data_IF_579200561835
#
_entry.id   IF_579200561835
#
_cell.length_a   1.000
_cell.length_b   1.000
_cell.length_c   1.000
_cell.angle_alpha   90.00
_cell.angle_beta   90.00
_cell.angle_gamma   90.00
#
_symmetry.space_group_name_H-M   'P 1'
#
loop_
_entity.id
_entity.type
_entity.pdbx_description
1 polymer ?
#
# COMPACT_ATOMS: atom_id res chain seq x y z
N UNK A 1 12.46 4.73 25.74
CA UNK A 1 11.49 4.14 24.46
C UNK A 1 12.32 4.74 23.02
N UNK A 2 12.23 3.85 22.22
CA UNK A 2 12.70 4.60 20.92
C UNK A 2 11.44 4.32 19.93
N UNK A 3 11.33 5.39 18.73
CA UNK A 3 10.58 4.81 17.84
C UNK A 3 11.49 4.53 15.89
N UNK A 4 10.65 3.68 15.49
CA UNK A 4 11.74 2.79 14.70
C UNK A 4 10.93 2.94 13.15
N UNK A 5 10.34 3.67 12.07
CA UNK A 5 9.66 3.09 11.05
C UNK A 5 11.07 2.97 9.72
N UNK A 6 10.05 1.72 9.52
CA UNK A 6 10.85 1.58 8.16
C UNK A 6 10.33 1.41 6.66
N UNK A 7 11.40 1.68 5.80
CA UNK A 7 10.62 1.05 4.24
C UNK A 7 10.36 -0.69 4.60
N UNK A 8 9.69 -0.85 3.07
CA UNK A 8 9.81 -2.16 2.97
C UNK A 8 10.64 -2.43 1.56
N UNK A 9 10.20 -1.76 0.47
CA UNK A 9 10.91 -2.32 -0.89
C UNK A 9 12.07 -1.92 -1.07
N UNK A 10 12.74 -2.84 -0.92
CA UNK A 10 14.61 -2.76 -1.12
C UNK A 10 15.62 -2.03 0.57
N UNK A 11 14.27 -2.29 1.55
CA UNK A 11 15.26 -1.72 2.42
C UNK A 11 14.96 -2.85 3.56
N UNK A 12 13.32 -3.45 4.42
CA UNK A 12 12.97 -5.07 4.94
C UNK A 12 13.26 -5.97 3.99
N UNK A 13 12.38 -6.18 2.89
CA UNK A 13 11.78 -6.58 1.69
C UNK A 13 12.46 -6.72 1.01
N UNK A 14 13.71 -7.76 0.83
CA UNK A 14 14.47 -8.29 -0.33
C UNK A 14 13.89 -9.49 -1.14
N UNK A 15 13.24 -9.29 -2.69
CA UNK A 15 13.26 -10.67 -3.19
C UNK A 15 11.95 -11.14 -2.40
N UNK A 16 11.09 -10.06 -2.18
CA UNK A 16 9.73 -10.81 -1.76
C UNK A 16 9.43 -11.28 -0.57
N UNK A 17 10.64 -11.44 0.36
CA UNK A 17 11.79 -11.82 1.68
C UNK A 17 11.55 -11.16 2.61
N UNK A 18 11.90 -11.21 3.78
CA UNK A 18 11.98 -10.86 4.88
C UNK A 18 12.52 -12.44 5.51
N UNK A 19 13.99 -11.55 6.45
CA UNK A 19 14.98 -12.60 6.95
C UNK A 19 14.94 -13.19 8.12
N UNK A 20 14.99 -14.46 8.60
CA UNK A 20 14.50 -14.26 9.58
C UNK A 20 15.49 -13.78 11.09
N UNK A 21 16.85 -13.82 10.28
CA UNK A 21 17.61 -13.00 11.58
C UNK A 21 16.75 -11.19 11.33
N UNK A 22 16.14 -10.93 10.15
CA UNK A 22 15.54 -9.25 10.39
C UNK A 22 14.28 -9.24 11.32
N UNK A 23 13.64 -10.64 11.46
CA UNK A 23 12.45 -10.75 11.93
C UNK A 23 12.59 -10.97 13.76
N UNK A 24 14.27 -11.56 13.73
CA UNK A 24 14.64 -11.71 15.07
C UNK A 24 15.22 -10.67 15.77
N UNK A 25 15.19 -9.71 15.52
CA UNK A 25 16.47 -8.22 15.44
C UNK A 25 14.68 -7.22 15.60
N UNK A 26 14.10 -7.53 14.92
CA UNK A 26 12.55 -6.41 15.38
C UNK A 26 11.86 -6.89 16.39
N UNK A 27 11.54 -8.33 17.10
CA UNK A 27 11.35 -8.77 17.92
C UNK A 27 11.97 -8.53 19.03
N UNK A 28 13.36 -8.70 19.24
CA UNK A 28 13.91 -7.99 20.22
C UNK A 28 14.25 -6.60 20.66
N UNK A 29 13.89 -5.80 19.55
CA UNK A 29 14.11 -4.36 19.61
C UNK A 29 12.60 -3.72 19.72
N UNK A 30 11.60 -4.26 19.31
CA UNK A 30 10.04 -4.68 20.12
C UNK A 30 9.81 -4.50 21.30
N UNK A 31 10.80 -5.17 22.32
CA UNK A 31 10.71 -5.32 23.99
C UNK A 31 10.58 -4.48 24.75
N UNK A 32 11.14 -2.71 24.67
CA UNK A 32 11.59 -2.03 24.82
C UNK A 32 10.87 -0.71 23.82
N UNK A 33 10.93 -0.75 22.53
CA UNK A 33 10.47 0.15 21.89
C UNK A 33 9.54 -0.10 21.07
N UNK A 34 9.19 0.31 19.89
CA UNK A 34 8.18 0.70 19.05
C UNK A 34 9.00 0.44 17.62
N UNK A 35 7.99 -0.31 16.61
CA UNK A 35 8.57 -0.68 15.73
C UNK A 35 7.38 -0.47 14.28
N UNK A 36 7.82 -0.07 13.91
CA UNK A 36 6.39 0.28 12.53
C UNK A 36 7.10 0.15 10.81
N UNK A 37 6.16 0.20 10.13
CA UNK A 37 6.12 0.94 8.68
C UNK A 37 5.95 2.09 8.38
N UNK A 38 6.48 2.24 7.03
CA UNK A 38 6.67 3.51 6.28
C UNK A 38 6.63 3.03 4.76
N UNK A 39 5.94 2.89 4.11
CA UNK A 39 5.53 2.44 2.91
C UNK A 39 4.69 3.39 1.71
N UNK A 40 4.95 3.53 0.37
CA UNK A 40 4.29 3.89 -0.37
C UNK A 40 2.95 3.15 -0.71
N UNK A 41 3.15 1.68 -0.46
CA UNK A 41 2.45 0.71 -0.52
C UNK A 41 1.05 0.91 0.54
N UNK A 42 -0.47 0.23 -0.25
CA UNK A 42 -1.69 -0.15 0.67
C UNK A 42 -1.68 -0.84 1.13
N UNK A 43 -2.65 -0.92 2.30
CA UNK A 43 -2.60 -2.04 3.03
C UNK A 43 -3.17 -3.41 2.71
N UNK A 44 -3.56 -3.81 1.68
CA UNK A 44 -3.67 -4.77 0.89
C UNK A 44 -2.47 -5.16 0.33
N UNK A 45 -1.66 -4.71 0.59
CA UNK A 45 -0.24 -4.87 -0.28
C UNK A 45 1.05 -5.36 0.86
N UNK A 46 0.36 -5.77 2.13
CA UNK A 46 1.61 -6.43 2.84
C UNK A 46 1.88 -7.94 3.31
N UNK A 47 1.77 -8.56 2.34
CA UNK A 47 1.81 -10.11 2.01
C UNK A 47 2.72 -10.35 2.74
N UNK A 48 3.75 -10.04 1.71
CA UNK A 48 5.62 -10.38 2.10
C UNK A 48 6.06 -10.21 3.22
N UNK A 49 5.24 -9.26 4.30
CA UNK A 49 5.59 -9.19 5.43
C UNK A 49 4.57 -9.70 6.86
N UNK A 50 3.93 -10.28 5.93
CA UNK A 50 2.86 -11.24 6.82
C UNK A 50 3.60 -12.10 8.57
N UNK A 51 3.07 -11.87 9.22
CA UNK A 51 3.34 -12.12 10.66
C UNK A 51 4.48 -11.62 11.46
N UNK A 52 4.67 -9.95 11.06
CA UNK A 52 5.80 -9.44 11.52
C UNK A 52 4.77 -8.18 12.24
N UNK A 53 4.42 -8.02 13.69
CA UNK A 53 3.69 -7.50 14.37
C UNK A 53 4.59 -6.05 14.67
N UNK A 54 3.74 -5.25 13.55
CA UNK A 54 4.39 -3.83 13.67
C UNK A 54 3.32 -2.88 14.52
N UNK A 55 3.97 -2.18 15.54
CA UNK A 55 3.20 -1.54 16.17
C UNK A 55 2.20 -0.28 15.67
N UNK A 56 2.55 -0.12 14.58
CA UNK A 56 1.90 1.34 14.07
C UNK A 56 2.44 1.11 12.41
N UNK A 57 1.63 1.58 11.34
CA UNK A 57 1.58 1.54 9.76
C UNK A 57 1.54 2.91 9.27
N UNK A 58 2.32 3.46 8.61
CA UNK A 58 2.46 4.90 7.44
C UNK A 58 2.38 4.28 6.53
N UNK A 59 1.05 4.27 5.86
CA UNK A 59 0.81 3.41 4.28
C UNK A 59 0.19 4.66 3.98
N UNK A 60 0.41 4.51 2.13
CA UNK A 60 0.06 5.18 0.87
C UNK A 60 0.63 6.67 0.91
N UNK A 61 2.18 6.57 1.24
CA UNK A 61 2.72 7.38 1.24
C UNK A 61 2.50 8.58 2.28
N UNK A 62 1.98 8.26 3.44
CA UNK A 62 1.76 8.88 4.36
C UNK A 62 0.48 9.23 4.45
N UNK A 63 -0.33 8.62 3.61
CA UNK A 63 -1.86 9.64 3.52
C UNK A 63 -2.76 8.46 4.28
N UNK A 64 -2.10 7.23 4.96
CA UNK A 64 -2.94 6.38 6.13
C UNK A 64 -1.87 5.75 6.75
N UNK A 65 -2.52 6.35 8.49
CA UNK A 65 -1.78 6.17 9.49
C UNK A 65 -2.56 5.25 10.41
N UNK A 66 -2.28 3.88 10.91
CA UNK A 66 -3.34 2.90 11.65
C UNK A 66 -2.18 2.74 12.64
N UNK A 67 -3.15 2.28 14.06
CA UNK A 67 -2.32 1.99 15.11
C UNK A 67 -1.86 -0.03 14.53
N UNK A 68 -1.23 -0.68 15.63
CA UNK A 68 -0.96 -1.83 15.91
C UNK A 68 -2.45 -3.06 15.43
N UNK A 69 -3.46 -2.82 15.92
CA UNK A 69 -4.49 -3.31 15.71
C UNK A 69 -5.32 -2.77 13.98
N UNK A 70 -4.66 -1.88 13.37
CA UNK A 70 -4.97 -1.52 11.95
C UNK A 70 -6.27 -0.34 12.10
N UNK A 71 -6.14 0.38 13.39
CA UNK A 71 -7.56 0.98 13.21
C UNK A 71 -6.90 2.31 12.78
N UNK A 72 -7.89 2.94 12.37
CA UNK A 72 -7.00 4.13 11.52
C UNK A 72 -7.02 5.50 12.90
N UNK A 73 -5.50 5.65 12.42
CA UNK A 73 -5.35 7.11 13.75
C UNK A 73 -5.57 7.95 12.90
N UNK A 74 -5.03 8.19 11.38
CA UNK A 74 -5.36 9.36 10.75
C UNK A 74 -5.53 9.10 9.12
N UNK A 75 -6.15 9.88 8.53
CA UNK A 75 -6.38 9.67 7.02
C UNK A 75 -6.56 10.74 5.86
N UNK A 76 -5.95 10.53 5.02
CA UNK A 76 -5.80 11.77 4.06
C UNK A 76 -6.77 11.21 2.76
N UNK A 77 -7.81 11.36 2.96
CA UNK A 77 -8.72 11.02 1.64
C UNK A 77 -8.39 11.77 0.17
N UNK A 78 -8.43 10.97 -0.69
CA UNK A 78 -8.26 12.08 -2.09
C UNK A 78 -10.21 12.84 -2.52
N UNK A 79 -10.03 13.39 -2.95
CA UNK A 79 -11.52 13.73 -3.17
C UNK A 79 -12.61 12.83 -4.51
N UNK A 80 -13.28 12.49 -4.41
CA UNK A 80 -13.70 11.44 -5.64
C UNK A 80 -14.09 11.82 -6.79
N UNK A 81 -14.48 12.51 -6.68
CA UNK A 81 -15.13 13.70 -8.01
C UNK A 81 -13.72 13.87 -8.63
N UNK A 82 -13.05 14.31 -8.31
CA UNK A 82 -11.39 14.37 -8.75
C UNK A 82 -11.07 13.20 -9.08
N UNK A 83 -11.01 11.85 -8.39
CA UNK A 83 -10.04 11.32 -8.75
C UNK A 83 -11.19 10.25 -10.05
N UNK A 84 -12.31 10.53 -10.01
CA UNK A 84 -13.48 10.31 -11.09
C UNK A 84 -13.16 11.01 -12.31
N UNK A 85 -12.88 12.51 -12.17
CA UNK A 85 -12.11 13.03 -13.65
C UNK A 85 -10.80 12.71 -14.07
N UNK A 86 -9.65 12.41 -13.26
CA UNK A 86 -8.75 12.28 -13.65
C UNK A 86 -8.77 10.48 -14.10
N UNK A 87 -9.37 9.60 -13.76
CA UNK A 87 -9.26 8.22 -14.12
C UNK A 87 -9.74 8.31 -15.65
N UNK A 88 -11.39 9.24 -15.80
CA UNK A 88 -11.94 8.96 -16.82
C UNK A 88 -11.63 9.95 -17.96
N UNK A 89 -10.73 11.32 -17.41
CA UNK A 89 -10.01 11.58 -18.23
C UNK A 89 -8.60 11.14 -19.43
N UNK A 90 -8.18 10.24 -18.64
CA UNK A 90 -6.54 10.02 -18.47
C UNK A 90 -6.37 8.38 -19.47
N UNK A 91 -7.53 7.58 -18.52
CA UNK A 91 -7.31 5.84 -18.48
C UNK A 91 -6.76 5.85 -20.11
N UNK A 92 -7.42 6.33 -21.26
CA UNK A 92 -7.16 5.77 -23.01
C UNK A 92 -5.44 6.65 -23.41
N UNK A 93 -5.25 7.28 -22.30
CA UNK A 93 -3.99 8.03 -22.60
C UNK A 93 -2.67 7.41 -21.57
N UNK A 94 -3.20 7.07 -20.75
CA UNK A 94 -1.89 6.21 -19.45
C UNK A 94 -2.59 5.10 -18.82
N UNK A 95 -1.58 4.80 -17.94
CA UNK A 95 -1.58 3.53 -16.98
C UNK A 95 -2.36 4.56 -15.72
N UNK A 96 -3.79 4.29 -15.41
CA UNK A 96 -3.80 4.86 -14.30
C UNK A 96 -4.40 4.01 -13.45
N UNK A 97 -3.55 3.94 -11.78
CA UNK A 97 -4.22 2.78 -11.11
C UNK A 97 -4.63 4.13 -9.89
N UNK A 98 -6.01 3.44 -9.51
CA UNK A 98 -6.62 3.87 -8.44
C UNK A 98 -6.77 2.77 -6.84
N UNK A 99 -5.94 3.64 -6.32
CA UNK A 99 -6.01 2.95 -4.57
C UNK A 99 -7.44 3.37 -3.91
N UNK A 100 -7.58 2.28 -3.70
CA UNK A 100 -8.66 2.11 -2.40
C UNK A 100 -8.50 1.86 -1.56
N UNK A 101 -9.00 1.19 -0.22
CA UNK A 101 -9.17 1.18 0.81
C UNK A 101 -8.89 -0.58 0.92
N UNK A 102 -8.75 -1.21 -0.11
CA UNK A 102 -8.96 -2.92 -0.26
C UNK A 102 -7.86 -2.98 -1.44
N UNK A 103 -8.09 -2.47 -2.36
CA UNK A 103 -7.57 -2.33 -3.52
C UNK A 103 -6.92 -1.61 -4.60
N UNK A 104 -6.01 -1.79 -5.49
CA UNK A 104 -5.87 -0.85 -6.42
C UNK A 104 -6.30 -1.77 -7.87
N UNK A 105 -6.94 -0.69 -8.36
CA UNK A 105 -8.03 -0.61 -9.48
C UNK A 105 -7.74 0.13 -10.89
N UNK A 106 -7.46 -0.59 -12.01
CA UNK A 106 -6.62 -0.23 -13.40
C UNK A 106 -7.74 -0.28 -14.09
N UNK A 107 -7.54 0.80 -15.60
CA UNK A 107 -7.99 0.16 -16.75
C UNK A 107 -6.98 0.18 -17.72
N UNK A 108 -6.86 -0.90 -17.88
CA UNK A 108 -5.86 -1.43 -19.06
C UNK A 108 -6.30 -1.77 -20.43
N UNK A 109 -5.21 -2.06 -21.32
CA UNK A 109 -5.14 -2.45 -22.51
C UNK A 109 -4.34 -3.96 -22.22
N UNK A 110 -3.07 -4.01 -21.05
CA UNK A 110 -2.47 -4.89 -20.69
C UNK A 110 -2.41 -5.72 -19.54
N UNK A 111 -2.61 -7.01 -19.39
CA UNK A 111 -2.89 -7.39 -18.10
C UNK A 111 -1.74 -7.16 -17.26
N UNK A 112 -2.25 -6.72 -15.82
CA UNK A 112 -1.39 -6.54 -14.45
C UNK A 112 -1.79 -7.68 -13.32
N UNK A 113 -0.56 -8.87 -13.80
CA UNK A 113 -0.61 -9.95 -12.80
C UNK A 113 -0.24 -9.92 -11.71
N UNK A 114 -1.23 -9.15 -10.69
CA UNK A 114 -0.89 -8.66 -9.22
C UNK A 114 -1.92 -8.99 -8.18
N UNK A 115 -1.88 -9.83 -7.15
CA UNK A 115 -2.80 -10.23 -6.00
C UNK A 115 -3.94 -9.54 -5.55
N UNK A 116 -3.27 -7.81 -5.82
CA UNK A 116 -4.19 -6.90 -4.55
C UNK A 116 -4.87 -6.14 -6.20
N UNK A 117 -4.72 -6.53 -7.04
CA UNK A 117 -5.18 -5.63 -8.69
C UNK A 117 -6.09 -6.35 -9.18
N UNK A 118 -7.50 -5.41 -9.52
CA UNK A 118 -8.27 -5.45 -9.96
C UNK A 118 -8.84 -4.69 -11.06
N UNK A 119 -8.97 -5.33 -11.94
CA UNK A 119 -9.49 -4.38 -13.74
C UNK A 119 -10.87 -4.01 -13.21
N UNK A 120 -11.01 -2.59 -13.57
CA UNK A 120 -12.47 -2.05 -13.46
C UNK A 120 -12.34 -1.83 -14.93
N UNK A 121 -13.94 -1.57 -15.41
CA UNK A 121 -13.99 -0.78 -16.86
C UNK A 121 -14.82 0.38 -16.38
N UNK A 122 -15.39 0.57 -15.60
CA UNK A 122 -16.09 2.02 -15.14
C UNK A 122 -16.15 2.49 -13.74
N UNK A 123 -15.24 3.93 -13.40
CA UNK A 123 -15.07 4.04 -12.36
C UNK A 123 -16.76 4.24 -10.96
N UNK A 124 -17.71 4.18 -11.70
CA UNK A 124 -18.98 3.66 -10.99
C UNK A 124 -18.76 2.02 -10.04
N UNK A 125 -18.21 1.11 -10.85
CA UNK A 125 -17.37 0.11 -9.62
C UNK A 125 -17.00 0.20 -8.44
N UNK A 126 -16.49 1.29 -8.40
CA UNK A 126 -15.81 1.89 -6.85
C UNK A 126 -15.56 3.27 -6.56
N UNK A 127 -16.95 4.03 -6.74
CA UNK A 127 -17.48 5.04 -6.87
C UNK A 127 -17.77 4.89 -5.23
N UNK A 128 -17.68 4.65 -4.70
CA UNK A 128 -18.23 4.20 -3.13
C UNK A 128 -17.33 3.73 -2.29
N UNK A 129 -16.04 3.73 -2.38
CA UNK A 129 -14.65 3.60 -1.41
C UNK A 129 -14.00 4.58 -1.24
N UNK A 130 -13.30 4.32 -0.57
CA UNK A 130 -12.45 5.63 -0.36
C UNK A 130 -11.20 5.64 -1.05
N UNK A 131 -10.68 7.11 -1.46
CA UNK A 131 -9.57 7.00 -2.47
C UNK A 131 -8.23 7.72 -1.86
N UNK A 132 -7.30 6.63 -1.77
CA UNK A 132 -5.45 7.08 -1.05
C UNK A 132 -4.48 8.27 -2.15
N UNK A 133 -3.80 8.58 -1.94
CA UNK A 133 -2.60 8.81 -2.49
C UNK A 133 -1.53 7.26 -2.98
N UNK A 134 -1.44 7.30 -3.68
CA UNK A 134 -0.64 5.65 -3.90
C UNK A 134 0.63 6.16 -5.05
N UNK A 135 1.84 6.23 -4.60
CA UNK A 135 3.27 6.86 -5.97
C UNK A 135 4.03 4.98 -5.73
N UNK A 136 3.37 4.03 -5.70
CA UNK A 136 3.86 2.73 -5.62
C UNK A 136 3.50 2.79 -6.83
N UNK A 137 4.63 2.32 -7.81
CA UNK A 137 4.49 1.55 -9.17
C UNK A 137 4.28 -0.12 -9.07
N UNK A 138 3.44 -0.67 -9.22
CA UNK A 138 3.67 -2.09 -9.46
C UNK A 138 5.05 -2.48 -10.13
N UNK A 139 5.53 -3.35 -9.68
CA UNK A 139 7.35 -3.73 -10.60
C UNK A 139 5.93 -5.00 -11.01
N UNK A 140 6.00 -4.41 -12.27
CA UNK A 140 5.91 -5.07 -13.97
C UNK A 140 6.94 -5.94 -13.72
N UNK A 141 7.31 -7.38 -13.45
CA UNK A 141 8.40 -8.61 -14.13
C UNK A 141 8.27 -7.73 -15.52
N UNK A 142 9.28 -7.89 -16.18
CA UNK A 142 9.86 -7.73 -17.04
C UNK A 142 10.62 -9.49 -17.35
N UNK A 143 8.85 -10.13 -18.11
CA UNK A 143 9.30 -11.77 -18.40
C UNK A 143 9.75 -11.02 -19.87
#
# INVERSE_FOLDING_TARGET
MKVFATDLDGTLVHNKKVTETDREAIAAFQKENLFGVCTGRPLSCLFDVEGIPFDFYIMCTGALLLDKDRHVIEEHLLDKELVRYIYNHYRDYSNIIVQTESESHFYFTDFIDFPTFTMIKDFEEIKDSKFYLNTHKPQVSEN
#
